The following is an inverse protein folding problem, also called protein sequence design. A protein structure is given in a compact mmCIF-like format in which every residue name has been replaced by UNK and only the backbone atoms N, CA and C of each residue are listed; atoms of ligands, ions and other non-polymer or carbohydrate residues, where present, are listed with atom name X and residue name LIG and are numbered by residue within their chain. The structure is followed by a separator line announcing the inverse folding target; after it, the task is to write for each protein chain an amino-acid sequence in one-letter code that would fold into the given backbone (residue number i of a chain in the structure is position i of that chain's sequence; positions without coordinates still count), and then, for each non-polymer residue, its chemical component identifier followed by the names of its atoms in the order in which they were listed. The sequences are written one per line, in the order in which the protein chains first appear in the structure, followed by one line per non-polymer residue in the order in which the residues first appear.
data_IF_841087791245
#
_entry.id   IF_841087791245
#
_cell.length_a   1.000
_cell.length_b   1.000
_cell.length_c   1.000
_cell.angle_alpha   90.00
_cell.angle_beta   90.00
_cell.angle_gamma   90.00
#
_symmetry.space_group_name_H-M   'P 1'
#
loop_
_entity.id
_entity.type
_entity.pdbx_description
1 polymer ?
#
# COMPACT_ATOMS: atom_id res chain seq x y z
N UNK A 1 -12.79 -9.43 -28.14
CA UNK A 1 -11.93 -10.21 -27.73
C UNK A 1 -12.00 -9.87 -25.71
N UNK A 2 -12.90 -10.76 -25.38
CA UNK A 2 -13.06 -10.44 -23.94
C UNK A 2 -13.23 -9.36 -23.35
N UNK A 3 -14.81 -8.99 -23.37
CA UNK A 3 -15.32 -8.22 -22.18
C UNK A 3 -15.04 -8.75 -20.75
N UNK A 4 -14.15 -7.89 -19.78
CA UNK A 4 -13.58 -8.03 -18.67
C UNK A 4 -14.26 -7.91 -17.20
N UNK A 5 -15.00 -8.92 -17.13
CA UNK A 5 -15.96 -9.36 -15.99
C UNK A 5 -15.17 -8.63 -14.63
N UNK A 6 -15.81 -7.25 -13.69
CA UNK A 6 -15.15 -7.27 -12.74
C UNK A 6 -14.33 -6.81 -12.24
N UNK A 7 -13.07 -6.23 -12.69
CA UNK A 7 -11.78 -5.69 -11.98
C UNK A 7 -12.07 -4.39 -11.89
N UNK A 8 -12.20 -4.57 -10.42
CA UNK A 8 -12.17 -3.23 -9.12
C UNK A 8 -11.41 -2.32 -9.53
N UNK A 9 -12.09 -0.56 -9.91
CA UNK A 9 -10.81 0.13 -10.66
C UNK A 9 -9.65 0.31 -9.27
N UNK A 10 -8.90 1.03 -9.44
CA UNK A 10 -7.93 1.59 -8.51
C UNK A 10 -8.57 2.80 -7.61
N UNK A 11 -9.21 3.11 -8.32
CA UNK A 11 -10.23 4.41 -6.92
C UNK A 11 -11.56 3.65 -6.02
N UNK A 12 -11.68 2.78 -6.68
CA UNK A 12 -12.47 1.47 -5.53
C UNK A 12 -11.56 0.96 -5.14
N UNK A 13 -10.82 0.26 -5.63
CA UNK A 13 -9.74 -0.21 -4.47
C UNK A 13 -9.03 0.55 -3.36
N UNK A 14 -8.72 1.51 -3.48
CA UNK A 14 -8.50 2.24 -2.95
C UNK A 14 -9.56 3.24 -1.70
N UNK A 15 -10.75 3.21 -1.90
CA UNK A 15 -11.72 3.39 -1.30
C UNK A 15 -12.28 2.20 -0.53
N UNK A 16 -12.25 0.92 -0.98
CA UNK A 16 -12.22 -0.22 -0.45
C UNK A 16 -11.13 -0.67 1.04
N UNK A 17 -9.98 -0.28 0.75
CA UNK A 17 -8.62 -0.22 1.93
C UNK A 17 -8.99 1.13 2.72
N UNK A 18 -9.18 2.23 2.35
CA UNK A 18 -9.53 3.33 3.21
C UNK A 18 -10.74 3.00 4.43
N UNK A 19 -12.20 1.73 3.79
CA UNK A 19 -13.06 1.79 4.64
C UNK A 19 -12.53 0.73 5.44
N UNK A 20 -11.89 -0.27 5.35
CA UNK A 20 -11.46 -1.60 6.10
C UNK A 20 -10.26 -1.55 6.61
N UNK A 21 -9.46 -0.36 6.27
CA UNK A 21 -7.91 -0.66 7.20
C UNK A 21 -8.26 0.40 8.53
N UNK A 22 -9.29 0.66 9.07
CA UNK A 22 -9.54 1.23 10.16
C UNK A 22 -10.12 0.40 11.54
N UNK A 23 -9.82 -0.82 11.16
CA UNK A 23 -10.07 -1.92 12.51
C UNK A 23 -8.33 -2.58 12.33
N UNK A 24 -7.95 -2.94 13.73
CA UNK A 24 -6.81 -3.47 13.84
C UNK A 24 -6.43 -4.45 13.66
N UNK A 25 -7.63 -5.22 12.96
CA UNK A 25 -7.79 -6.99 12.28
C UNK A 25 -7.92 -6.73 11.01
N UNK A 26 -7.43 -5.48 10.43
CA UNK A 26 -8.02 -5.29 8.66
C UNK A 26 -7.16 -6.50 7.91
N UNK A 27 -7.46 -7.38 7.69
CA UNK A 27 -6.51 -8.51 6.41
C UNK A 27 -6.31 -8.12 5.45
N UNK A 28 -5.04 -7.74 4.82
CA UNK A 28 -5.55 -8.31 3.03
C UNK A 28 -3.94 -9.43 2.91
N UNK A 29 -4.17 -9.82 1.89
CA UNK A 29 -3.95 -10.53 1.15
C UNK A 29 -2.34 -9.55 0.34
N UNK A 30 -1.44 -10.50 -0.06
CA UNK A 30 -0.37 -9.67 -0.47
C UNK A 30 -0.22 -9.45 -1.73
N UNK A 31 -0.75 -9.62 -2.43
CA UNK A 31 -0.87 -9.29 -3.81
C UNK A 31 -1.74 -7.70 -4.03
N UNK A 32 -2.66 -7.22 -2.59
CA UNK A 32 -3.37 -6.67 -2.41
C UNK A 32 -2.88 -5.49 -1.45
N UNK A 33 -1.91 -5.65 -0.83
CA UNK A 33 -0.57 -4.59 -0.48
C UNK A 33 0.10 -4.69 -1.75
N UNK A 34 0.90 -5.29 -2.30
CA UNK A 34 1.47 -5.08 -3.65
C UNK A 34 0.94 -4.28 -4.46
N UNK A 35 -0.57 -4.11 -5.00
CA UNK A 35 -0.88 -3.08 -5.63
C UNK A 35 -0.95 -1.78 -4.97
N UNK A 36 -1.74 -1.57 -3.82
CA UNK A 36 -1.22 -0.49 -2.65
C UNK A 36 0.06 0.20 -2.67
N UNK A 37 1.23 -0.68 -3.03
CA UNK A 37 2.18 -0.09 -2.56
C UNK A 37 2.81 0.88 -3.87
N UNK A 38 2.31 0.17 -5.12
CA UNK A 38 2.31 0.55 -6.23
C UNK A 38 1.46 1.98 -6.08
N UNK A 39 0.12 1.78 -5.90
CA UNK A 39 -0.66 2.99 -5.89
C UNK A 39 0.13 4.08 -5.14
N UNK A 40 0.17 3.85 -4.30
CA UNK A 40 1.21 4.92 -3.52
C UNK A 40 2.43 5.39 -3.95
N UNK A 41 2.86 4.31 -4.55
CA UNK A 41 4.28 5.23 -5.61
C UNK A 41 5.77 4.77 -4.43
N UNK A 42 5.64 3.61 -3.87
CA UNK A 42 6.29 3.00 -2.96
C UNK A 42 7.30 3.90 -1.91
N UNK A 43 6.33 4.70 -0.92
CA UNK A 43 7.04 5.89 -0.07
C UNK A 43 7.90 5.11 0.46
N UNK A 44 8.58 5.86 0.86
CA UNK A 44 10.04 5.65 1.88
C UNK A 44 9.54 5.25 3.53
N UNK A 45 10.58 4.07 3.70
CA UNK A 45 10.13 3.51 5.03
C UNK A 45 9.29 2.44 4.74
N UNK A 46 8.87 2.09 3.21
CA UNK A 46 8.23 0.45 3.00
C UNK A 46 8.84 -0.45 2.07
N UNK A 47 8.72 -1.89 2.39
CA UNK A 47 9.27 -2.51 1.19
C UNK A 47 8.63 -2.54 0.20
N UNK A 48 9.50 -2.79 -0.41
CA UNK A 48 9.46 -2.93 -2.36
C UNK A 48 8.51 -3.66 -2.58
N UNK A 49 7.87 -5.04 -1.72
CA UNK A 49 6.77 -5.95 -1.78
C UNK A 49 6.58 -6.88 -0.69
N UNK A 50 5.53 -7.64 -1.08
CA UNK A 50 5.45 -8.78 -0.14
C UNK A 50 5.29 -10.11 -0.77
N UNK A 51 5.43 -11.46 -0.19
CA UNK A 51 4.83 -12.68 -0.68
C UNK A 51 3.09 -12.75 -1.09
N UNK A 52 2.87 -12.20 -2.49
CA UNK A 52 1.41 -12.13 -3.16
C UNK A 52 0.24 -13.13 -2.45
N UNK A 53 0.99 -14.08 -1.55
CA UNK A 53 -0.10 -15.66 -1.15
C UNK A 53 -0.50 -15.25 0.10
N UNK A 54 0.10 -14.30 0.95
CA UNK A 54 0.45 -14.67 2.12
C UNK A 54 -0.68 -13.33 2.83
N UNK A 55 -1.07 -13.79 4.18
CA UNK A 55 -2.27 -12.69 4.72
C UNK A 55 -1.80 -11.54 5.85
N UNK A 56 -1.36 -10.55 5.68
CA UNK A 56 -0.92 -9.22 6.86
C UNK A 56 -2.41 -8.58 7.56
N UNK A 57 -1.56 -8.00 8.82
CA UNK A 57 -2.71 -7.39 9.82
C UNK A 57 -2.01 -6.05 9.49
N UNK A 58 -2.64 -5.57 8.53
CA UNK A 58 -2.26 -4.21 8.43
C UNK A 58 -3.27 -2.95 8.92
N UNK A 59 -2.81 -1.97 10.01
CA UNK A 59 -4.26 -1.24 10.02
C UNK A 59 -3.45 0.59 9.86
N UNK A 60 -2.69 0.34 10.71
CA UNK A 60 -2.18 1.85 10.54
C UNK A 60 -0.68 2.24 9.00
N UNK A 61 -0.07 1.07 8.68
CA UNK A 61 0.48 1.07 8.01
C UNK A 61 -0.35 1.61 6.31
N UNK A 62 -1.64 0.27 6.73
CA UNK A 62 -2.18 0.27 4.69
C UNK A 62 -3.13 1.37 5.21
N UNK A 63 -3.52 2.62 6.05
CA UNK A 63 -3.72 3.75 5.89
C UNK A 63 -3.16 5.06 5.79
N UNK A 64 -1.94 4.80 6.29
CA UNK A 64 -0.72 5.50 5.62
C UNK A 64 -1.21 5.43 4.18
N UNK A 65 -0.37 4.02 3.50
CA UNK A 65 -0.38 3.75 2.32
C UNK A 65 -1.74 4.22 1.39
N UNK A 66 -2.52 4.24 1.92
CA UNK A 66 -4.30 4.72 1.10
C UNK A 66 -3.73 6.44 1.15
N UNK A 67 -3.53 6.75 2.21
CA UNK A 67 -3.23 8.82 2.10
C UNK A 67 -1.79 9.48 1.08
N UNK A 68 -1.04 8.05 0.73
CA UNK A 68 -0.27 8.49 -0.49
C UNK A 68 -0.82 7.86 -1.79
N UNK A 69 -1.76 7.10 -1.95
CA UNK A 69 -2.25 6.93 -3.34
C UNK A 69 -3.27 7.90 -3.39
N UNK A 70 -4.19 8.50 -2.27
CA UNK A 70 -4.69 9.55 -2.66
C UNK A 70 -4.53 10.54 -3.02
N UNK A 71 -3.42 11.01 -2.50
CA UNK A 71 -2.39 12.03 -3.33
C UNK A 71 -2.07 12.19 -4.18
N UNK A 72 -1.64 11.08 -4.98
CA UNK A 72 -1.37 10.72 -6.37
C UNK A 72 -2.30 10.97 -7.21
N UNK A 73 -3.70 10.16 -6.67
CA UNK A 73 -5.05 9.93 -7.58
C UNK A 73 -5.17 11.85 -7.35
N UNK A 74 -5.15 12.30 -6.99
CA UNK A 74 -5.45 13.62 -6.78
C UNK A 74 -4.66 14.78 -7.67
N UNK A 75 -3.38 14.58 -7.30
CA UNK A 75 -1.92 15.25 -8.43
C UNK A 75 -2.36 14.65 -9.92
N UNK A 76 -2.70 13.24 -10.38
CA UNK A 76 -2.76 12.94 -11.75
C UNK A 76 -4.30 13.52 -12.52
N UNK A 77 -5.24 13.74 -11.49
CA UNK A 77 -6.32 14.76 -12.13
C UNK A 77 -6.13 16.37 -11.74
N UNK A 78 -5.03 16.77 -11.28
CA UNK A 78 -4.56 18.38 -11.24
C UNK A 78 -3.42 18.76 -11.67
N UNK A 79 -3.08 17.74 -12.82
CA UNK A 79 -1.57 18.37 -13.21
C UNK A 79 -1.93 20.02 -13.55
N UNK A 80 -1.72 20.97 -12.75
CA UNK A 80 -1.01 22.28 -13.28
C UNK A 80 0.95 21.95 -12.58
N UNK A 81 1.38 22.18 -13.73
CA UNK A 81 2.64 21.63 -14.11
C UNK A 81 3.74 23.01 -12.52
N UNK A 82 4.07 22.44 -11.98
CA UNK A 82 5.11 23.35 -11.08
C UNK A 82 6.57 23.03 -11.33
N UNK A 83 6.93 23.30 -12.35
CA UNK A 83 8.75 23.08 -12.26
C UNK A 83 8.96 24.03 -11.45
N UNK A 84 9.87 23.25 -10.58
CA UNK A 84 10.62 23.66 -9.55
C UNK A 84 11.65 22.40 -10.00
N UNK A 85 12.72 23.08 -10.47
CA UNK A 85 14.22 22.83 -10.56
C UNK A 85 14.47 23.09 -8.47
N UNK A 86 15.32 22.43 -8.62
CA UNK A 86 16.50 22.21 -7.41
C UNK A 86 16.41 21.19 -6.19
N UNK A 87 17.81 20.34 -6.57
CA UNK A 87 18.74 19.83 -5.73
C UNK A 87 18.17 18.87 -5.20
N UNK A 88 18.84 17.60 -5.08
CA UNK A 88 19.45 16.83 -3.95
C UNK A 88 19.86 16.40 -2.93
N UNK A 89 19.01 16.00 -2.06
CA UNK A 89 19.94 15.97 -0.59
C UNK A 89 19.30 14.51 -0.13
N UNK A 90 20.26 13.87 -0.38
CA UNK A 90 20.14 12.44 0.02
C UNK A 90 19.78 12.14 2.11
N UNK A 91 18.99 12.19 2.79
CA UNK A 91 19.20 11.67 3.95
C UNK A 91 18.51 10.69 4.33
N UNK A 92 19.70 9.36 4.20
CA UNK A 92 18.85 7.94 4.98
C UNK A 92 18.24 8.25 6.15
N UNK A 93 17.18 7.69 6.61
CA UNK A 93 16.73 6.95 7.96
C UNK A 93 16.20 6.25 7.65
N UNK A 94 16.17 5.36 8.38
CA UNK A 94 15.29 4.12 8.79
C UNK A 94 14.22 3.11 7.94
N UNK A 95 14.41 2.47 7.79
CA UNK A 95 13.14 1.41 7.07
C UNK A 95 12.38 0.88 8.36
N UNK A 96 10.82 1.42 8.08
CA UNK A 96 10.02 0.77 8.91
C UNK A 96 10.20 -0.32 8.69
N UNK A 97 10.17 -1.63 10.00
CA UNK A 97 10.15 -3.06 9.73
C UNK A 97 8.40 -3.06 9.88
N UNK A 98 7.71 -3.88 9.45
CA UNK A 98 6.44 -4.48 9.31
C UNK A 98 6.43 -5.35 10.69
N UNK A 99 5.69 -5.42 11.69
CA UNK A 99 6.31 -6.35 12.64
C UNK A 99 5.27 -7.72 11.93
N UNK A 100 6.43 -8.59 11.84
CA UNK A 100 5.52 -9.66 11.49
C UNK A 100 5.80 -10.72 12.90
N UNK A 101 4.38 -10.59 13.01
CA UNK A 101 3.81 -11.92 14.22
C UNK A 101 4.09 -13.46 13.54
N UNK A 102 4.86 -14.06 13.15
CA UNK A 102 5.00 -15.16 12.71
C UNK A 102 4.21 -15.99 13.62
N UNK A 103 3.30 -16.39 13.56
CA UNK A 103 2.25 -17.23 14.33
C UNK A 103 2.83 -18.85 13.61
N UNK A 104 4.05 -19.25 14.52
CA UNK A 104 4.40 -20.71 14.69
C UNK A 104 3.67 -21.69 14.87
N UNK A 105 2.90 -22.51 14.16
CA UNK A 105 1.92 -23.60 14.04
C UNK A 105 2.67 -24.57 15.13
N UNK A 106 2.68 -24.98 16.01
CA UNK A 106 2.49 -26.20 16.49
C UNK A 106 3.87 -26.57 17.13
N UNK A 107 4.06 -27.32 18.03
CA UNK A 107 4.69 -28.52 18.15
C UNK A 107 3.68 -29.65 18.03
N UNK A 108 4.20 -30.71 16.75
CA UNK A 108 3.59 -32.04 16.93
C UNK A 108 4.45 -32.89 17.85
N UNK A 109 2.98 -33.56 18.46
CA UNK A 109 3.66 -34.62 18.83
C UNK A 109 3.56 -35.90 17.89
#
# INVERSE_FOLDING_TARGET
MADTEGTMTDREFIGYCATHCKSERALFVGRDVNRMLRLAGHPNGFVAGVPDGEWFSLHEPMEELVRHAERRLVQRSSALVIDHHVESSASQKGAVVLPFRKKSAGPSM
#
